data_IF_797133914643
#
_entry.id   IF_797133914643
#
_cell.length_a   1.000
_cell.length_b   1.000
_cell.length_c   1.000
_cell.angle_alpha   90.00
_cell.angle_beta   90.00
_cell.angle_gamma   90.00
#
_symmetry.space_group_name_H-M   'P 1'
#
loop_
_entity.id
_entity.type
_entity.pdbx_description
1 polymer ?
#
# COMPACT_ATOMS: atom_id res chain seq x y z
N UNK A 1 -1.68 -34.37 -21.49
CA UNK A 1 -1.59 -33.39 -20.71
C UNK A 1 -1.24 -33.60 -19.36
N UNK A 2 -0.35 -33.04 -18.76
CA UNK A 2 -0.08 -33.70 -17.04
C UNK A 2 -1.56 -32.37 -16.60
N UNK A 3 -2.15 -32.77 -15.22
CA UNK A 3 -2.82 -32.13 -14.74
C UNK A 3 -2.41 -31.06 -14.11
N UNK A 4 -3.39 -30.33 -14.20
CA UNK A 4 -3.02 -29.12 -13.18
C UNK A 4 -2.37 -29.16 -11.71
N UNK A 5 -2.78 -30.18 -11.18
CA UNK A 5 -1.95 -30.34 -10.27
C UNK A 5 -0.81 -31.08 -9.92
N UNK A 6 -0.89 -31.75 -11.20
CA UNK A 6 1.15 -32.50 -11.44
C UNK A 6 2.20 -31.19 -11.37
N UNK A 7 1.30 -30.08 -12.87
CA UNK A 7 2.44 -28.91 -12.60
C UNK A 7 2.21 -27.88 -11.71
N UNK A 8 1.36 -27.70 -11.15
CA UNK A 8 1.43 -26.74 -9.53
C UNK A 8 2.58 -27.55 -8.65
N UNK A 9 3.09 -29.32 -8.72
CA UNK A 9 3.40 -29.70 -8.04
C UNK A 9 5.06 -29.79 -8.33
N UNK A 10 5.44 -29.53 -9.43
CA UNK A 10 6.99 -29.24 -10.61
C UNK A 10 7.37 -28.08 -10.07
N UNK A 11 6.21 -27.19 -9.82
CA UNK A 11 7.22 -25.63 -9.47
C UNK A 11 7.55 -25.40 -7.95
N UNK A 12 9.02 -25.33 -8.06
CA UNK A 12 9.95 -24.85 -6.73
C UNK A 12 9.26 -23.09 -6.04
N UNK A 13 8.59 -23.35 -5.39
CA UNK A 13 8.40 -22.69 -4.17
C UNK A 13 9.20 -22.50 -3.34
N UNK A 14 9.60 -20.68 -3.07
CA UNK A 14 10.65 -20.36 -2.07
C UNK A 14 9.86 -20.10 -0.78
N UNK A 15 10.41 -19.80 0.39
CA UNK A 15 9.73 -19.32 1.59
C UNK A 15 10.23 -17.80 1.84
N UNK A 16 10.26 -16.85 2.79
CA UNK A 16 10.45 -15.80 3.20
C UNK A 16 12.05 -15.90 3.26
N UNK A 17 13.17 -16.92 3.20
CA UNK A 17 14.28 -16.84 3.65
C UNK A 17 15.39 -17.80 2.14
N UNK A 18 14.53 -17.51 1.71
CA UNK A 18 14.95 -18.24 -0.26
C UNK A 18 15.10 -20.05 0.13
N UNK A 19 14.36 -20.95 1.17
CA UNK A 19 14.59 -21.98 1.33
C UNK A 19 13.51 -22.25 0.60
N UNK A 20 13.74 -23.67 -0.02
CA UNK A 20 12.05 -24.91 -0.32
C UNK A 20 11.25 -24.55 0.57
N UNK A 21 9.96 -24.32 0.38
CA UNK A 21 8.83 -24.80 1.56
C UNK A 21 8.69 -25.99 2.33
N UNK A 22 8.35 -26.31 3.08
CA UNK A 22 8.80 -27.15 4.00
C UNK A 22 7.41 -28.54 3.60
N UNK A 23 6.69 -27.89 3.00
CA UNK A 23 4.73 -28.57 2.94
C UNK A 23 4.07 -27.57 1.93
N UNK A 24 3.18 -28.52 0.69
CA UNK A 24 2.68 -27.74 -0.16
C UNK A 24 0.75 -28.13 0.17
N UNK A 25 0.22 -27.72 0.35
CA UNK A 25 -1.10 -27.86 0.26
C UNK A 25 -1.80 -27.40 -0.86
N UNK A 26 -2.16 -27.74 -1.89
CA UNK A 26 -3.06 -26.61 -3.28
C UNK A 26 -5.03 -26.73 -2.63
N UNK A 27 -5.05 -25.49 -2.39
CA UNK A 27 -6.10 -24.64 -1.94
C UNK A 27 -7.44 -24.67 -3.32
N UNK A 28 -6.62 -24.55 -4.00
CA UNK A 28 -7.69 -24.75 -4.74
C UNK A 28 -7.56 -23.28 -6.06
N UNK A 29 -8.09 -22.71 -7.06
CA UNK A 29 -8.54 -21.46 -8.07
C UNK A 29 -8.57 -20.64 -6.63
N UNK A 30 -7.71 -19.36 -7.19
CA UNK A 30 -7.92 -18.42 -6.20
C UNK A 30 -9.33 -17.62 -6.22
N UNK A 31 -9.58 -16.87 -5.55
CA UNK A 31 -11.19 -16.78 -5.53
C UNK A 31 -11.43 -15.21 -6.36
N UNK A 32 -12.61 -14.97 -6.77
CA UNK A 32 -12.37 -13.69 -8.25
C UNK A 32 -11.84 -12.54 -7.96
N UNK A 33 -12.73 -12.29 -6.45
CA UNK A 33 -12.29 -10.53 -5.69
C UNK A 33 -10.89 -10.38 -5.69
N UNK A 34 -9.82 -11.52 -5.56
CA UNK A 34 -8.53 -12.13 -5.33
C UNK A 34 -7.71 -11.41 -6.78
N UNK A 35 -8.26 -12.24 -7.58
CA UNK A 35 -7.89 -12.07 -9.23
C UNK A 35 -8.64 -10.82 -10.10
N UNK A 36 -9.24 -10.31 -9.44
CA UNK A 36 -9.61 -8.81 -10.08
C UNK A 36 -8.25 -7.87 -9.59
N UNK A 37 -8.17 -7.66 -8.17
CA UNK A 37 -7.34 -7.15 -7.77
C UNK A 37 -5.84 -7.37 -8.23
N UNK A 38 -5.38 -8.09 -8.15
CA UNK A 38 -4.43 -8.97 -8.69
C UNK A 38 -4.08 -8.94 -10.35
N UNK A 39 -4.84 -9.14 -11.49
CA UNK A 39 -4.79 -8.86 -12.68
C UNK A 39 -4.52 -7.34 -13.21
N UNK A 40 -5.60 -6.57 -12.27
CA UNK A 40 -5.24 -4.67 -11.83
C UNK A 40 -3.75 -4.29 -12.28
N UNK A 41 -2.68 -5.10 -11.52
CA UNK A 41 -1.31 -4.99 -11.67
C UNK A 41 -0.22 -5.98 -12.10
N UNK A 42 -0.80 -7.19 -12.07
CA UNK A 42 0.41 -8.08 -12.88
C UNK A 42 -0.09 -8.19 -14.00
N UNK A 43 0.76 -7.77 -14.53
CA UNK A 43 0.46 -7.39 -16.40
C UNK A 43 0.54 -8.98 -16.95
N UNK A 44 0.99 -9.78 -16.30
CA UNK A 44 1.66 -11.10 -17.04
C UNK A 44 0.26 -11.94 -16.43
N UNK A 45 -0.76 -12.04 -15.80
CA UNK A 45 -2.32 -12.63 -15.40
C UNK A 45 -3.11 -12.12 -16.90
N UNK A 46 -3.63 -13.53 -17.45
CA UNK A 46 -4.63 -13.02 -18.35
C UNK A 46 -5.84 -13.95 -18.09
N UNK A 47 -6.81 -13.69 -19.57
CA UNK A 47 -7.92 -14.18 -18.84
C UNK A 47 -8.16 -15.53 -18.81
N UNK A 48 -7.16 -16.44 -19.40
CA UNK A 48 -6.86 -17.82 -20.17
C UNK A 48 -6.28 -18.78 -18.75
N UNK A 49 -5.80 -17.94 -18.05
CA UNK A 49 -4.95 -18.21 -16.62
C UNK A 49 -5.71 -18.92 -15.92
N UNK A 50 -5.24 -20.05 -15.46
CA UNK A 50 -5.62 -20.66 -14.10
C UNK A 50 -4.68 -20.04 -13.26
N UNK A 51 -5.06 -19.47 -12.05
CA UNK A 51 -4.07 -18.80 -10.83
C UNK A 51 -4.24 -20.04 -9.54
N UNK A 52 -4.03 -20.69 -9.38
CA UNK A 52 -3.96 -21.89 -8.01
C UNK A 52 -3.71 -21.29 -6.72
N UNK A 53 -3.98 -21.39 -5.71
CA UNK A 53 -3.42 -21.11 -4.87
C UNK A 53 -3.05 -22.02 -4.20
N UNK A 54 -2.03 -22.12 -3.43
CA UNK A 54 -0.96 -22.89 -2.62
C UNK A 54 -0.63 -22.34 -1.69
N UNK A 55 -1.20 -23.25 -0.55
CA UNK A 55 -0.76 -22.56 1.22
C UNK A 55 0.84 -23.89 1.14
N UNK A 56 1.64 -22.94 1.64
CA UNK A 56 2.48 -23.50 2.03
C UNK A 56 2.99 -23.51 3.28
N UNK A 57 4.37 -24.19 4.15
CA UNK A 57 4.51 -23.69 5.58
C UNK A 57 6.01 -23.17 5.14
N UNK A 58 6.07 -22.03 5.58
CA UNK A 58 7.03 -20.86 5.27
C UNK A 58 8.30 -21.35 6.80
N UNK A 59 8.95 -20.60 6.31
CA UNK A 59 10.27 -20.44 7.62
C UNK A 59 9.24 -19.94 8.51
N UNK A 60 9.00 -18.26 8.39
CA UNK A 60 8.13 -17.82 9.39
C UNK A 60 6.77 -17.64 9.80
N UNK A 61 6.09 -18.45 9.02
CA UNK A 61 4.60 -19.27 9.12
C UNK A 61 4.39 -19.64 8.02
N UNK A 62 2.81 -19.42 8.10
CA UNK A 62 2.07 -20.23 6.63
C UNK A 62 1.90 -19.45 6.18
N UNK A 63 2.45 -19.45 4.53
CA UNK A 63 2.69 -18.42 3.28
C UNK A 63 1.86 -19.04 2.65
N UNK A 64 1.07 -18.17 1.42
CA UNK A 64 0.01 -18.98 0.46
C UNK A 64 1.01 -18.65 -1.25
N UNK A 65 1.25 -18.61 -1.79
CA UNK A 65 1.64 -18.98 -3.45
C UNK A 65 0.67 -18.72 -4.11
N UNK A 66 1.24 -17.87 -5.19
CA UNK A 66 -0.45 -18.04 -6.19
C UNK A 66 0.67 -18.33 -7.49
N UNK A 67 0.37 -19.90 -7.91
CA UNK A 67 0.46 -20.21 -9.04
C UNK A 67 -0.15 -20.37 -10.42
N UNK A 68 0.87 -19.42 -11.14
CA UNK A 68 -0.24 -19.66 -12.70
C UNK A 68 0.26 -20.87 -13.36
N UNK A 69 -0.96 -21.24 -14.08
CA UNK A 69 -0.82 -22.19 -14.96
C UNK A 69 -1.80 -21.52 -16.45
N UNK A 70 -0.53 -21.91 -17.75
CA UNK A 70 -0.79 -21.47 -18.82
C UNK A 70 -0.44 -22.32 -19.87
N UNK A 71 -0.92 -22.98 -21.04
CA UNK A 71 -0.58 -24.02 -22.12
C UNK A 71 0.19 -24.93 -21.61
N UNK A 72 -0.26 -25.43 -20.27
CA UNK A 72 0.55 -26.73 -19.60
C UNK A 72 2.12 -26.53 -18.82
N UNK A 73 2.33 -25.10 -18.97
CA UNK A 73 3.36 -24.29 -17.97
C UNK A 73 2.39 -23.87 -16.50
N UNK A 74 3.32 -24.62 -15.50
CA UNK A 74 3.09 -23.55 -14.66
C UNK A 74 4.26 -22.98 -14.07
N UNK A 75 4.34 -21.34 -13.42
CA UNK A 75 4.90 -20.81 -12.53
C UNK A 75 4.18 -19.98 -11.44
N UNK A 76 5.53 -19.78 -10.36
CA UNK A 76 5.23 -18.76 -9.55
C UNK A 76 4.82 -17.86 -9.95
N UNK A 77 3.53 -16.82 -9.42
CA UNK A 77 3.29 -14.97 -9.36
C UNK A 77 4.00 -14.80 -8.37
N UNK A 78 5.32 -13.89 -8.23
CA UNK A 78 5.80 -13.52 -7.49
C UNK A 78 6.23 -11.67 -7.94
N UNK A 79 6.22 -10.76 -6.68
CA UNK A 79 6.00 -9.36 -6.76
C UNK A 79 6.95 -8.41 -6.19
N UNK A 80 7.65 -7.62 -6.09
CA UNK A 80 8.61 -6.99 -5.36
C UNK A 80 8.07 -5.76 -4.28
N UNK A 81 8.25 -6.08 -3.38
CA UNK A 81 8.05 -5.11 -2.48
C UNK A 81 8.53 -4.19 -2.35
N UNK A 82 8.44 -2.76 -3.46
CA UNK A 82 9.15 -1.33 -2.95
C UNK A 82 10.01 -0.65 -1.95
N UNK A 83 9.76 -1.43 -0.67
CA UNK A 83 10.58 -1.01 0.23
C UNK A 83 11.88 -1.61 0.75
N UNK A 84 11.41 -2.86 0.68
CA UNK A 84 12.37 -4.35 1.28
C UNK A 84 13.31 -4.70 0.25
N UNK A 85 12.44 -4.29 -1.21
CA UNK A 85 13.14 -5.14 -2.49
C UNK A 85 12.79 -6.62 -2.47
N UNK A 86 12.12 -7.24 -1.95
CA UNK A 86 12.15 -8.68 -1.62
C UNK A 86 11.17 -9.25 -2.56
N UNK A 87 11.46 -10.38 -3.23
CA UNK A 87 10.18 -10.83 -4.25
C UNK A 87 9.13 -11.91 -3.10
N UNK A 88 8.21 -11.35 -3.30
CA UNK A 88 7.09 -12.27 -2.59
C UNK A 88 5.47 -12.55 -3.37
N UNK A 89 4.80 -13.82 -2.82
CA UNK A 89 3.68 -13.38 -3.72
C UNK A 89 3.00 -12.51 -3.48
N UNK A 90 1.50 -12.33 -4.25
CA UNK A 90 0.34 -11.41 -4.15
C UNK A 90 -0.03 -11.26 -2.57
N UNK A 91 -0.71 -12.56 -2.32
CA UNK A 91 -1.03 -12.03 -0.87
C UNK A 91 -0.25 -11.81 -0.21
N UNK A 92 1.13 -11.15 0.44
CA UNK A 92 1.91 -11.04 1.05
C UNK A 92 1.58 -9.30 0.87
N UNK A 93 1.37 -8.85 0.10
CA UNK A 93 1.46 -7.54 -0.02
C UNK A 93 -0.36 -6.90 -0.02
N UNK A 94 -0.46 -5.50 0.70
CA UNK A 94 -1.52 -5.49 1.33
C UNK A 94 -2.37 -4.40 -0.05
N UNK A 95 -3.89 -4.57 0.17
CA UNK A 95 -4.48 -3.99 -0.84
C UNK A 95 -5.24 -2.88 0.44
N UNK A 96 -5.52 -2.11 -0.94
CA UNK A 96 -6.36 -1.10 -0.59
C UNK A 96 -7.30 -0.39 -1.35
N UNK A 97 -7.47 0.78 -0.40
CA UNK A 97 -8.98 2.08 -1.46
C UNK A 97 -8.73 3.56 -0.61
N UNK A 98 -8.79 3.92 -2.38
CA UNK A 98 -8.60 5.41 -2.03
C UNK A 98 -9.88 6.08 -1.39
N UNK A 99 -9.73 7.32 -0.32
CA UNK A 99 -11.08 8.01 -0.19
C UNK A 99 -12.10 8.23 -0.87
N UNK A 100 -11.12 9.06 -2.12
CA UNK A 100 -12.14 9.73 -3.58
C UNK A 100 -11.66 8.94 -4.52
N UNK A 101 -11.79 7.46 -4.60
CA UNK A 101 -11.40 6.15 -5.29
C UNK A 101 -13.19 6.02 -6.03
N UNK A 102 -13.38 5.25 -7.05
CA UNK A 102 -14.27 4.13 -7.19
C UNK A 102 -14.97 3.52 -6.11
N UNK A 103 -14.04 3.37 -5.59
CA UNK A 103 -14.00 1.88 -4.16
C UNK A 103 -13.76 0.63 -4.45
N UNK A 104 -12.90 1.23 -5.46
CA UNK A 104 -12.04 -0.72 -6.03
C UNK A 104 -10.84 -0.91 -4.64
N UNK A 105 -10.83 -2.26 -4.45
CA UNK A 105 -9.58 -2.75 -4.12
C UNK A 105 -8.69 -2.70 -4.69
N UNK A 106 -7.31 -2.55 -4.55
CA UNK A 106 -6.02 -2.37 -5.43
C UNK A 106 -4.68 -2.91 -4.58
N UNK A 107 -4.12 -3.47 -5.20
CA UNK A 107 -2.86 -4.20 -4.98
C UNK A 107 -1.78 -3.27 -5.12
N UNK A 108 -1.48 -2.75 -3.33
CA UNK A 108 -0.24 -1.56 -2.91
C UNK A 108 1.22 -2.89 -3.34
N UNK A 109 2.36 -1.83 -3.29
CA UNK A 109 3.46 -2.44 -3.76
C UNK A 109 4.52 -2.04 -2.15
N UNK A 110 3.65 -2.67 -0.95
CA UNK A 110 4.20 -2.69 0.30
C UNK A 110 3.73 -3.85 0.71
N UNK A 111 4.49 -4.64 1.62
CA UNK A 111 4.00 -5.97 2.50
C UNK A 111 3.51 -5.25 3.93
N UNK A 112 2.65 -5.74 4.44
CA UNK A 112 2.03 -5.17 5.93
C UNK A 112 3.37 -5.01 6.68
N UNK A 113 4.70 -5.32 6.73
CA UNK A 113 5.34 -5.03 7.71
C UNK A 113 5.72 -3.77 7.70
N UNK A 114 6.25 -3.51 6.28
CA UNK A 114 6.73 -1.75 5.72
C UNK A 114 5.39 -0.79 6.26
N UNK A 115 4.25 -1.41 5.83
CA UNK A 115 2.95 -0.36 6.64
C UNK A 115 2.80 0.24 7.52
N UNK A 116 2.53 -0.59 8.16
CA UNK A 116 2.63 -0.59 9.93
C UNK A 116 4.10 0.36 10.12
N UNK A 117 5.09 -0.37 9.61
CA UNK A 117 6.30 0.88 10.13
C UNK A 117 5.90 2.20 9.72
N UNK A 118 5.66 2.45 8.57
CA UNK A 118 5.30 4.05 7.93
C UNK A 118 3.82 4.35 8.65
N UNK A 119 2.79 3.55 9.34
CA UNK A 119 1.75 4.15 9.64
C UNK A 119 2.48 4.70 11.20
N UNK A 120 3.50 4.01 12.01
CA UNK A 120 4.03 4.00 12.99
C UNK A 120 4.51 5.73 13.32
N UNK A 121 5.51 6.27 12.43
CA UNK A 121 6.32 7.40 12.39
C UNK A 121 5.66 8.30 11.46
N UNK A 122 4.80 8.14 10.47
CA UNK A 122 4.18 9.20 9.58
C UNK A 122 4.01 10.43 9.92
N UNK A 123 2.80 10.36 11.12
CA UNK A 123 2.17 11.68 11.57
C UNK A 123 3.27 12.11 12.71
N UNK A 124 3.61 11.63 13.12
CA UNK A 124 4.90 12.34 14.32
C UNK A 124 5.97 12.91 13.45
N UNK A 125 6.63 12.52 12.23
CA UNK A 125 6.86 13.05 11.32
C UNK A 125 6.94 14.54 11.03
N UNK A 126 5.41 14.18 10.75
CA UNK A 126 4.63 15.46 9.90
C UNK A 126 4.53 16.31 10.69
N UNK A 127 4.20 15.77 12.37
CA UNK A 127 3.83 17.13 13.08
C UNK A 127 4.97 17.92 13.82
N UNK A 128 6.29 16.95 13.75
CA UNK A 128 7.83 17.81 13.75
C UNK A 128 8.25 18.64 12.86
N UNK A 129 7.85 18.35 11.51
CA UNK A 129 8.43 18.81 10.65
C UNK A 129 7.48 20.62 10.31
N UNK A 130 6.52 20.13 10.58
CA UNK A 130 5.38 21.30 11.06
C UNK A 130 5.94 22.51 12.52
N UNK A 131 6.41 21.89 13.67
CA UNK A 131 6.67 22.55 14.41
C UNK A 131 7.93 22.64 14.80
N UNK A 132 8.74 22.62 13.85
CA UNK A 132 10.37 22.39 13.09
C UNK A 132 10.69 22.90 12.40
N UNK A 133 9.69 23.41 11.54
CA UNK A 133 10.48 23.89 9.94
C UNK A 133 11.96 24.33 9.55
N UNK A 134 12.62 23.50 8.93
CA UNK A 134 13.82 24.01 8.12
C UNK A 134 13.94 24.93 7.15
N UNK A 135 12.76 24.88 6.09
CA UNK A 135 12.35 25.68 4.83
C UNK A 135 11.17 25.68 4.73
N UNK A 136 11.27 27.86 4.63
CA UNK A 136 9.88 28.19 4.63
C UNK A 136 9.30 27.53 3.73
N UNK A 137 9.70 27.14 1.86
CA UNK A 137 8.78 26.58 1.38
C UNK A 137 8.42 25.25 1.46
N UNK A 138 9.15 24.28 2.02
CA UNK A 138 8.40 23.33 2.81
C UNK A 138 7.23 23.56 3.62
N UNK A 139 7.49 24.14 4.96
CA UNK A 139 6.54 24.57 5.94
C UNK A 139 5.48 25.11 4.77
N UNK A 140 4.85 26.25 4.25
CA UNK A 140 4.64 26.45 3.53
C UNK A 140 3.45 25.51 2.64
N UNK A 141 4.49 24.39 2.00
CA UNK A 141 3.44 23.44 1.45
C UNK A 141 2.24 22.46 2.02
N UNK A 142 3.67 22.18 3.55
CA UNK A 142 3.00 21.14 4.70
C UNK A 142 1.33 21.79 4.93
N UNK A 143 1.19 23.41 5.45
CA UNK A 143 0.41 24.12 5.72
C UNK A 143 -0.50 24.11 4.74
N UNK A 144 -0.17 24.26 3.86
CA UNK A 144 -1.51 24.18 2.74
C UNK A 144 -2.01 22.91 2.17
N UNK A 145 -1.53 22.05 2.61
CA UNK A 145 -1.90 20.78 2.43
C UNK A 145 -2.89 20.34 3.87
N UNK A 146 -2.56 20.59 4.83
CA UNK A 146 -2.75 20.16 6.00
C UNK A 146 -2.43 18.52 6.76
N UNK A 147 -3.19 18.47 7.75
CA UNK A 147 -2.87 17.33 8.26
C UNK A 147 -3.43 15.82 7.21
N UNK A 148 -2.41 14.84 6.88
CA UNK A 148 -3.11 13.46 6.81
C UNK A 148 -2.79 12.77 8.03
N UNK A 149 -4.45 12.15 8.00
CA UNK A 149 -4.59 11.17 9.22
C UNK A 149 -4.57 10.00 9.12
N UNK A 150 -4.65 9.09 7.92
CA UNK A 150 -4.56 8.13 6.86
C UNK A 150 -3.57 7.90 6.27
N UNK A 151 -2.94 6.50 6.11
CA UNK A 151 -1.89 6.24 5.34
C UNK A 151 -1.70 6.58 3.68
N UNK A 152 -1.02 7.25 3.20
CA UNK A 152 -1.07 8.15 2.16
C UNK A 152 0.33 7.94 1.38
N UNK A 153 0.99 7.56 0.29
CA UNK A 153 2.28 7.58 -0.56
C UNK A 153 2.12 7.07 -1.65
N UNK A 154 2.16 7.67 -2.94
CA UNK A 154 2.06 7.67 -4.17
C UNK A 154 3.02 6.74 -4.84
N UNK A 155 3.88 6.15 -4.27
CA UNK A 155 4.66 4.61 -4.25
C UNK A 155 4.25 3.84 -3.84
N UNK A 156 3.52 3.76 -2.57
CA UNK A 156 3.21 2.31 -2.15
C UNK A 156 2.08 2.18 -2.51
N UNK A 157 1.12 3.40 -2.89
CA UNK A 157 -0.09 3.71 -3.55
C UNK A 157 -0.64 4.12 -4.71
N UNK A 158 -0.04 3.35 -6.13
CA UNK A 158 -0.14 3.91 -7.18
C UNK A 158 -1.58 4.50 -7.11
N UNK A 159 -1.53 5.37 -8.12
CA UNK A 159 -2.81 5.53 -9.33
C UNK A 159 -2.56 5.73 -10.63
N UNK A 160 -3.42 5.49 -11.19
CA UNK A 160 -3.30 5.55 -12.82
C UNK A 160 -2.76 7.03 -13.32
N UNK A 161 -2.69 6.77 -14.32
CA UNK A 161 -2.04 8.17 -14.68
C UNK A 161 -3.16 9.28 -15.12
N UNK A 162 -4.35 8.84 -15.13
CA UNK A 162 -5.59 9.86 -15.24
C UNK A 162 -5.60 10.58 -13.73
N UNK A 163 -6.05 9.26 -12.90
CA UNK A 163 -5.70 10.12 -11.42
C UNK A 163 -4.97 10.70 -10.98
N UNK A 164 -3.25 10.72 -11.47
CA UNK A 164 -2.39 11.41 -11.27
C UNK A 164 -2.08 12.65 -11.33
N UNK A 165 -3.18 13.05 -12.60
CA UNK A 165 -3.41 14.38 -12.68
C UNK A 165 -4.31 15.02 -12.43
N UNK A 166 -5.02 14.59 -11.67
CA UNK A 166 -6.03 15.00 -10.18
C UNK A 166 -5.12 15.51 -8.99
N UNK A 167 -4.48 14.61 -8.72
CA UNK A 167 -3.80 15.18 -7.37
C UNK A 167 -2.25 15.87 -7.69
N UNK A 168 -2.07 15.94 -8.89
CA UNK A 168 -0.76 16.70 -9.57
C UNK A 168 -1.27 18.48 -9.31
N UNK A 169 -0.43 19.48 -8.96
CA UNK A 169 -0.17 21.00 -8.42
C UNK A 169 0.76 21.47 -9.14
N UNK A 170 0.55 22.39 -9.62
CA UNK A 170 1.81 22.97 -9.93
C UNK A 170 2.15 24.15 -8.89
N UNK A 171 3.47 24.48 -7.97
CA UNK A 171 3.71 25.05 -7.09
C UNK A 171 3.97 26.55 -8.01
N UNK A 172 4.19 27.47 -7.25
CA UNK A 172 4.53 29.25 -7.83
C UNK A 172 5.54 28.98 -8.56
N UNK A 173 6.65 28.02 -8.48
CA UNK A 173 7.94 28.00 -9.17
C UNK A 173 7.62 27.31 -10.71
N UNK A 174 6.83 26.66 -10.76
CA UNK A 174 6.10 25.60 -11.82
C UNK A 174 6.71 24.23 -11.71
N UNK A 175 7.00 24.05 -10.75
CA UNK A 175 6.90 22.52 -10.27
C UNK A 175 5.78 21.52 -9.73
N UNK A 176 5.53 20.50 -10.65
CA UNK A 176 4.23 19.53 -9.87
C UNK A 176 5.08 19.24 -8.78
N UNK A 177 4.07 19.51 -8.07
CA UNK A 177 3.61 18.57 -6.80
C UNK A 177 2.64 17.71 -6.95
N UNK A 178 3.15 16.06 -6.07
CA UNK A 178 1.65 15.64 -6.13
C UNK A 178 1.26 16.10 -4.74
N UNK A 179 -0.05 16.10 -4.35
CA UNK A 179 -0.99 16.19 -3.46
C UNK A 179 -0.84 14.96 -2.77
N UNK A 180 -0.96 14.73 -1.33
CA UNK A 180 -1.20 13.03 -0.97
C UNK A 180 -2.53 13.06 -1.15
N UNK A 181 -3.00 11.77 -1.50
CA UNK A 181 -4.14 11.08 -2.02
C UNK A 181 -4.27 9.94 -0.46
N UNK A 182 -5.26 10.35 0.13
CA UNK A 182 -5.34 9.25 1.44
C UNK A 182 -5.80 8.01 1.23
N UNK A 183 -5.62 6.59 1.86
CA UNK A 183 -6.33 5.78 1.22
C UNK A 183 -7.61 5.89 2.78
N UNK A 184 -8.71 5.09 2.79
CA UNK A 184 -9.91 5.18 3.04
C UNK A 184 -9.90 3.22 3.58
N UNK A 185 -9.30 2.46 3.54
CA UNK A 185 -9.51 0.95 3.48
C UNK A 185 -8.22 0.50 3.37
N UNK A 186 -7.67 -0.75 4.53
CA UNK A 186 -6.83 -1.88 4.08
C UNK A 186 -7.03 -3.06 4.66
N UNK A 187 -6.49 -3.90 3.75
CA UNK A 187 -7.12 -5.44 4.30
C UNK A 187 -5.51 -5.97 3.29
N UNK A 188 -5.25 -7.28 4.46
CA UNK A 188 -4.36 -8.23 4.20
C UNK A 188 -4.99 -9.44 3.88
N UNK A 189 -4.58 -10.33 2.74
CA UNK A 189 -4.87 -11.95 2.90
C UNK A 189 -4.64 -12.92 3.95
N UNK A 190 -5.30 -13.33 4.79
CA UNK A 190 -4.30 -14.09 6.17
C UNK A 190 -4.37 -15.60 5.71
N UNK A 191 -3.38 -16.10 5.48
CA UNK A 191 -3.11 -17.56 4.87
C UNK A 191 -3.66 -18.50 6.00
N UNK A 192 -3.74 -18.43 7.26
CA UNK A 192 -4.20 -19.45 7.96
C UNK A 192 -5.28 -19.21 8.59
N UNK A 193 -6.30 -18.18 8.02
CA UNK A 193 -7.99 -17.52 8.12
C UNK A 193 -8.66 -18.12 7.00
N UNK A 194 -7.70 -17.96 5.83
CA UNK A 194 -8.02 -17.97 4.29
C UNK A 194 -9.19 -16.86 4.54
N UNK A 195 -9.12 -15.79 4.59
CA UNK A 195 -9.45 -14.49 4.78
C UNK A 195 -9.19 -13.50 4.80
N UNK A 196 -9.66 -12.13 4.05
CA UNK A 196 -8.79 -10.80 4.46
C UNK A 196 -8.95 -10.28 5.76
N UNK A 197 -8.20 -10.14 6.32
CA UNK A 197 -8.24 -9.05 7.47
C UNK A 197 -8.26 -7.61 7.47
N UNK A 198 -8.92 -7.05 8.09
CA UNK A 198 -8.75 -5.52 8.09
C UNK A 198 -7.74 -5.18 8.43
N UNK A 199 -7.15 -3.97 7.83
CA UNK A 199 -6.43 -3.18 8.49
C UNK A 199 -6.25 -1.76 8.82
N UNK A 200 -6.42 -1.30 10.27
CA UNK A 200 -6.88 0.51 10.17
C UNK A 200 -5.74 1.21 9.58
N UNK A 201 -6.53 2.11 8.75
CA UNK A 201 -5.56 2.86 7.97
C UNK A 201 -5.20 4.47 8.45
N UNK A 202 -6.00 4.75 9.92
CA UNK A 202 -5.00 5.69 10.75
C UNK A 202 -3.84 5.68 10.87
N UNK A 203 -3.33 6.70 10.46
CA UNK A 203 -1.85 6.91 10.73
C UNK A 203 -1.89 6.91 12.87
N UNK A 204 -0.66 6.50 13.38
CA UNK A 204 -0.15 6.11 14.52
C UNK A 204 -0.34 7.46 15.10
N UNK A 205 -0.70 7.99 16.41
CA UNK A 205 -0.55 9.29 16.83
C UNK A 205 -1.41 10.59 16.42
N UNK A 206 -2.31 10.18 15.61
CA UNK A 206 -3.26 10.74 14.80
C UNK A 206 -4.37 11.31 15.87
N UNK A 207 -4.66 12.52 15.99
CA UNK A 207 -6.03 12.91 16.99
C UNK A 207 -7.25 12.39 16.68
N UNK A 208 -8.07 12.15 17.14
CA UNK A 208 -9.17 11.41 17.44
C UNK A 208 -10.31 13.08 16.96
N UNK A 209 -10.06 14.02 17.78
CA UNK A 209 -10.78 15.35 17.00
C UNK A 209 -10.10 16.29 16.49
N UNK A 210 -10.27 15.89 14.82
CA UNK A 210 -9.21 16.73 13.92
C UNK A 210 -9.16 17.43 13.72
N UNK A 211 -10.43 18.51 14.05
CA UNK A 211 -11.17 19.47 13.69
C UNK A 211 -10.07 20.68 15.01
N UNK A 212 -10.44 20.15 15.96
CA UNK A 212 -10.08 20.91 17.37
C UNK A 212 -8.30 20.64 17.60
N UNK A 213 -7.36 19.76 17.07
CA UNK A 213 -6.69 19.12 17.12
C UNK A 213 -5.79 20.29 15.56
N UNK A 214 -6.14 21.08 14.46
CA UNK A 214 -5.81 21.45 13.70
C UNK A 214 -5.85 23.00 14.03
N UNK A 215 -6.89 23.18 14.26
CA UNK A 215 -7.25 24.73 15.19
C UNK A 215 -6.11 25.05 16.18
N UNK A 216 -5.78 24.33 17.11
CA UNK A 216 -4.56 24.52 18.60
C UNK A 216 -3.47 24.63 17.74
N UNK A 217 -3.27 23.43 16.77
CA UNK A 217 -1.95 23.15 15.68
C UNK A 217 -1.69 24.66 15.16
N UNK A 218 -2.82 25.35 14.64
CA UNK A 218 -2.33 26.49 13.93
C UNK A 218 -2.24 27.21 15.16
N UNK A 219 -3.10 27.73 15.88
CA UNK A 219 -2.49 29.02 16.78
C UNK A 219 -1.69 28.81 17.62
N UNK A 220 -0.59 27.53 17.54
CA UNK A 220 0.91 27.58 18.21
C UNK A 220 1.52 27.55 16.94
N UNK A 221 0.90 27.33 15.83
CA UNK A 221 2.28 28.05 14.45
C UNK A 221 2.30 29.01 14.34
N UNK A 222 1.17 30.24 14.87
CA UNK A 222 0.75 31.57 14.81
C UNK A 222 1.59 32.23 15.82
N UNK A 223 1.76 31.74 17.21
CA UNK A 223 2.71 32.15 18.18
C UNK A 223 4.22 31.67 17.82
N UNK A 224 4.55 30.56 16.93
CA UNK A 224 6.33 30.56 16.63
C UNK A 224 6.24 31.37 15.50
N UNK A 225 5.59 31.56 14.33
CA UNK A 225 5.88 31.44 13.51
C UNK A 225 5.01 32.79 12.44
N UNK A 226 4.77 33.75 13.37
CA UNK A 226 3.25 34.94 12.73
C UNK A 226 3.60 35.38 11.35
N UNK A 227 4.80 35.87 10.83
CA UNK A 227 4.87 36.39 9.87
C UNK A 227 4.36 35.38 8.34
N UNK A 228 4.75 33.75 8.74
CA UNK A 228 4.68 32.76 7.71
C UNK A 228 3.19 32.65 7.89
N UNK A 229 2.76 32.24 9.09
CA UNK A 229 1.38 31.64 9.31
C UNK A 229 0.16 32.92 8.39
N UNK A 230 0.53 34.41 8.66
CA UNK A 230 -0.28 35.47 7.98
C UNK A 230 -0.37 35.57 6.64
N UNK A 231 1.18 35.05 6.25
CA UNK A 231 1.26 35.36 4.63
C UNK A 231 0.45 33.63 3.65
N UNK A 232 0.25 32.90 4.47
CA UNK A 232 -0.68 31.58 4.23
C UNK A 232 -1.95 32.10 4.56
N UNK A 233 -2.76 32.81 5.01
CA UNK A 233 -3.76 32.46 5.45
C UNK A 233 -4.57 33.77 4.94
N UNK A 234 -3.81 34.94 4.42
CA UNK A 234 -4.45 36.48 4.33
C UNK A 234 -4.70 36.00 2.42
N UNK A 235 -5.11 35.26 1.82
CA UNK A 235 -5.38 35.00 0.34
C UNK A 235 -6.77 34.06 0.42
#
# INVERSE_FOLDING_TARGET
>A
MASTETLVKSVDLLDEDEQPVSSREIIGEVSADRLEVWSSRIADVKEEDQIIAVRCSGGRGPLEHAVRVRGGVAAPLMLECKVSYEEMPPSSLVEYKFSDGDGQWRLSMVCLEYLLAFRAGKFKDWEKRMLQPTCKAEFRRMFGIGPVYTVYDHHMFPSSEEEKARFEVTDDNGKKVILPRPVSALRIWSTEKQCFEDVDPTLDGAPQNRDSYWEELVARLEKNFPEEVKEMTSK
#
